data_IF_233005439891
#
_entry.id   IF_233005439891
#
_cell.length_a   1.000
_cell.length_b   1.000
_cell.length_c   1.000
_cell.angle_alpha   90.00
_cell.angle_beta   90.00
_cell.angle_gamma   90.00
#
_symmetry.space_group_name_H-M   'P 1'
#
loop_
_entity.id
_entity.type
_entity.pdbx_description
1 polymer ?
#
# COMPACT_ATOMS: atom_id res chain seq x y z
N UNK A 1 4.17 2.44 -23.52
CA UNK A 1 3.16 2.81 -22.81
C UNK A 1 3.32 4.29 -22.93
N UNK A 2 1.80 4.96 -22.65
CA UNK A 2 2.03 5.81 -22.92
C UNK A 2 2.81 7.06 -22.45
N UNK A 3 3.38 6.98 -20.90
CA UNK A 3 4.21 7.83 -20.39
C UNK A 3 5.57 7.80 -21.45
N UNK A 4 6.11 6.54 -21.79
CA UNK A 4 7.07 6.51 -22.62
C UNK A 4 7.19 7.22 -23.36
N UNK A 5 6.16 7.73 -24.24
CA UNK A 5 6.00 8.77 -25.42
C UNK A 5 5.89 9.93 -24.92
N UNK A 6 5.46 10.20 -23.73
CA UNK A 6 5.94 11.65 -23.39
C UNK A 6 7.12 11.76 -22.64
N UNK A 7 8.08 10.95 -22.80
CA UNK A 7 9.31 11.17 -22.46
C UNK A 7 10.33 11.02 -23.74
N UNK A 8 9.62 11.29 -24.79
CA UNK A 8 10.38 11.37 -26.23
C UNK A 8 11.18 9.91 -26.51
N UNK A 9 10.67 8.60 -25.74
CA UNK A 9 10.72 7.25 -25.84
C UNK A 9 9.72 6.65 -26.83
N UNK A 10 9.54 6.85 -28.25
CA UNK A 10 8.61 6.76 -28.93
C UNK A 10 8.64 4.79 -29.02
N UNK A 11 9.62 4.25 -29.32
CA UNK A 11 10.53 3.23 -29.67
C UNK A 11 10.06 2.38 -28.26
N UNK A 12 9.88 2.45 -27.46
CA UNK A 12 9.57 1.94 -25.96
C UNK A 12 8.65 1.49 -26.28
N UNK A 13 8.36 -0.07 -26.50
CA UNK A 13 7.38 -1.39 -26.32
C UNK A 13 7.92 -2.01 -25.03
N UNK A 14 6.33 -2.61 -24.51
CA UNK A 14 6.75 -3.47 -23.25
C UNK A 14 5.31 -4.71 -23.66
N UNK A 15 5.82 -6.57 -23.57
CA UNK A 15 4.76 -6.81 -23.86
C UNK A 15 4.31 -7.55 -22.98
N UNK A 16 3.20 -8.08 -22.53
CA UNK A 16 2.57 -8.39 -21.55
C UNK A 16 3.36 -9.58 -20.78
N UNK A 17 4.30 -10.51 -21.42
CA UNK A 17 5.03 -11.26 -21.21
C UNK A 17 6.24 -11.13 -20.26
N UNK A 18 7.12 -9.60 -20.63
CA UNK A 18 8.08 -8.89 -20.57
C UNK A 18 7.62 -8.66 -18.98
N UNK A 19 6.56 -7.58 -18.86
CA UNK A 19 5.99 -7.19 -17.69
C UNK A 19 5.73 -8.30 -16.86
N UNK A 20 4.99 -9.57 -16.74
CA UNK A 20 5.10 -10.64 -16.08
C UNK A 20 6.74 -10.76 -15.28
N UNK A 21 7.53 -11.57 -16.43
CA UNK A 21 8.87 -11.66 -16.22
C UNK A 21 9.27 -10.73 -15.03
N UNK A 22 9.57 -9.36 -15.86
CA UNK A 22 9.59 -8.01 -14.45
C UNK A 22 9.41 -7.97 -13.35
N UNK A 23 7.96 -8.41 -13.14
CA UNK A 23 7.40 -8.84 -11.79
C UNK A 23 8.11 -9.74 -11.41
N UNK A 24 7.67 -10.88 -11.83
CA UNK A 24 8.98 -12.19 -11.02
C UNK A 24 10.17 -12.32 -10.87
N UNK A 25 10.75 -11.27 -11.31
CA UNK A 25 12.17 -10.95 -10.70
C UNK A 25 12.25 -10.05 -9.13
N UNK A 26 10.85 -8.98 -10.06
CA UNK A 26 10.77 -8.32 -8.38
C UNK A 26 10.01 -8.81 -7.29
N UNK A 27 9.42 -9.64 -7.35
CA UNK A 27 8.96 -10.88 -6.40
C UNK A 27 10.27 -11.54 -5.94
N UNK A 28 11.26 -12.31 -6.73
CA UNK A 28 12.17 -12.87 -6.45
C UNK A 28 13.01 -11.82 -5.79
N UNK A 29 13.31 -11.04 -5.95
CA UNK A 29 14.36 -10.05 -5.09
C UNK A 29 13.55 -9.85 -3.53
N UNK A 30 12.17 -10.60 -2.89
CA UNK A 30 11.31 -9.98 -1.88
C UNK A 30 12.39 -10.65 -1.10
N UNK A 31 12.97 -12.04 -1.26
CA UNK A 31 12.96 -12.73 -0.30
C UNK A 31 14.13 -13.44 -0.70
N UNK A 32 15.18 -13.17 -1.66
CA UNK A 32 16.48 -13.74 -2.24
C UNK A 32 16.91 -11.85 -2.50
N UNK A 33 17.87 -11.33 -0.94
CA UNK A 33 18.04 -10.14 -1.11
C UNK A 33 19.44 -10.29 -1.52
N UNK A 34 20.67 -9.77 -2.51
CA UNK A 34 21.60 -8.88 -2.64
C UNK A 34 22.15 -7.57 -2.53
N UNK A 35 22.98 -7.23 -2.01
CA UNK A 35 23.57 -6.21 -2.00
C UNK A 35 23.16 -5.06 -2.74
N UNK A 36 23.00 -5.39 -3.84
CA UNK A 36 22.72 -3.95 -5.12
C UNK A 36 21.79 -4.99 -5.85
N UNK A 37 20.88 -4.13 -6.64
CA UNK A 37 20.15 -4.58 -7.62
C UNK A 37 20.86 -5.25 -8.82
N UNK A 38 21.58 -4.73 -9.20
CA UNK A 38 22.49 -5.29 -10.53
C UNK A 38 23.45 -6.40 -9.97
N UNK A 39 23.48 -6.45 -8.72
CA UNK A 39 24.22 -8.13 -8.92
C UNK A 39 23.34 -9.17 -9.31
N UNK A 40 22.18 -9.23 -9.04
CA UNK A 40 21.42 -10.27 -9.77
C UNK A 40 21.75 -10.62 -11.32
N UNK A 41 22.30 -9.85 -11.85
CA UNK A 41 22.83 -10.37 -13.32
C UNK A 41 24.51 -10.05 -13.18
N UNK A 42 25.21 -10.77 -11.75
CA UNK A 42 26.35 -10.58 -11.89
C UNK A 42 27.07 -12.08 -12.69
N UNK A 43 28.19 -12.19 -12.92
CA UNK A 43 28.87 -13.47 -13.33
C UNK A 43 29.67 -13.91 -12.16
N UNK A 44 29.33 -13.05 -11.20
CA UNK A 44 30.73 -13.84 -10.11
C UNK A 44 30.17 -15.30 -9.33
N UNK A 45 30.91 -15.99 -8.66
CA UNK A 45 30.78 -17.38 -8.54
C UNK A 45 29.88 -17.29 -7.26
N UNK A 46 29.95 -16.28 -6.17
CA UNK A 46 29.43 -16.02 -5.04
C UNK A 46 28.31 -15.20 -5.45
N UNK A 47 27.58 -14.79 -6.64
CA UNK A 47 26.66 -13.31 -6.38
C UNK A 47 25.87 -14.24 -7.36
N UNK A 48 26.13 -15.20 -8.35
CA UNK A 48 25.42 -15.15 -9.63
C UNK A 48 23.38 -16.25 -9.39
N UNK A 49 22.93 -15.58 -10.24
CA UNK A 49 21.14 -15.81 -10.35
C UNK A 49 21.09 -15.85 -11.60
N UNK A 50 21.37 -17.52 -12.15
CA UNK A 50 21.02 -17.65 -13.40
C UNK A 50 20.02 -17.50 -13.73
N UNK A 51 18.66 -17.68 -12.82
CA UNK A 51 17.53 -17.69 -13.08
C UNK A 51 17.10 -16.49 -13.67
N UNK A 52 17.65 -14.85 -12.82
CA UNK A 52 17.34 -13.74 -13.14
C UNK A 52 18.16 -13.46 -14.51
N UNK A 53 19.21 -13.72 -14.56
CA UNK A 53 20.29 -13.30 -15.69
C UNK A 53 19.59 -13.97 -17.35
N UNK A 54 18.88 -15.46 -16.97
CA UNK A 54 18.20 -16.40 -18.17
C UNK A 54 16.79 -15.31 -18.10
N UNK A 55 16.35 -15.26 -17.39
CA UNK A 55 14.50 -14.92 -17.06
C UNK A 55 14.49 -13.13 -18.57
N UNK A 56 15.42 -12.28 -18.19
CA UNK A 56 15.20 -10.49 -18.60
C UNK A 56 17.07 -9.81 -18.90
N UNK A 57 17.34 -9.53 -19.75
CA UNK A 57 18.25 -8.70 -19.75
C UNK A 57 18.40 -8.02 -18.55
N UNK A 58 19.63 -7.02 -17.64
CA UNK A 58 19.51 -5.73 -16.62
C UNK A 58 19.08 -4.76 -17.54
N UNK A 59 19.45 -4.15 -18.75
CA UNK A 59 18.75 -3.43 -19.86
C UNK A 59 17.50 -3.49 -19.90
N UNK A 60 16.86 -4.84 -20.15
CA UNK A 60 15.65 -4.47 -20.35
C UNK A 60 14.76 -4.26 -18.81
N UNK A 61 15.26 -4.93 -17.95
CA UNK A 61 14.60 -4.89 -16.76
C UNK A 61 14.66 -3.29 -16.04
N UNK A 62 15.99 -2.44 -16.34
CA UNK A 62 16.20 -1.39 -16.21
C UNK A 62 15.05 -0.01 -16.88
N UNK A 63 15.27 -0.44 -18.12
CA UNK A 63 14.18 0.22 -18.97
C UNK A 63 12.68 -0.07 -18.69
N UNK A 64 12.24 -1.45 -18.07
CA UNK A 64 11.31 -1.46 -18.04
C UNK A 64 10.71 -0.73 -16.51
N UNK A 65 11.86 -0.77 -15.61
CA UNK A 65 11.91 -0.26 -14.20
C UNK A 65 11.81 1.31 -14.34
N UNK A 66 12.06 1.98 -15.29
CA UNK A 66 12.42 3.99 -15.44
C UNK A 66 10.89 4.01 -16.01
N UNK A 67 10.32 3.15 -16.94
CA UNK A 67 9.46 3.94 -17.87
C UNK A 67 7.45 2.86 -17.12
N UNK A 68 7.92 2.30 -16.36
CA UNK A 68 6.21 2.03 -15.14
C UNK A 68 5.71 2.92 -14.64
N UNK A 69 4.90 3.71 -15.28
CA UNK A 69 4.06 4.36 -14.87
C UNK A 69 2.32 3.81 -15.20
N UNK A 70 1.59 4.36 -13.81
CA UNK A 70 0.48 3.49 -13.05
C UNK A 70 -0.61 4.59 -13.56
N UNK A 71 -0.47 5.69 -13.95
CA UNK A 71 -1.84 6.62 -14.12
C UNK A 71 -1.65 7.19 -15.40
N UNK A 72 -3.00 7.83 -15.82
CA UNK A 72 -2.41 9.20 -16.93
C UNK A 72 -1.91 10.78 -16.64
N UNK A 73 -0.90 11.28 -16.74
CA UNK A 73 -0.57 12.10 -16.49
C UNK A 73 -1.37 13.62 -17.21
N UNK A 74 -2.45 13.18 -17.85
CA UNK A 74 -3.01 14.31 -18.87
C UNK A 74 -4.33 14.19 -17.41
N UNK A 75 -5.02 13.24 -16.73
CA UNK A 75 -5.91 13.06 -15.82
C UNK A 75 -5.79 12.94 -14.23
N UNK A 76 -4.65 13.45 -14.29
CA UNK A 76 -4.08 13.45 -12.38
C UNK A 76 -5.09 14.94 -11.29
N UNK A 77 -5.36 14.06 -11.02
CA UNK A 77 -5.88 15.38 -9.74
C UNK A 77 -4.48 15.54 -8.74
N UNK A 78 -4.55 17.25 -8.69
CA UNK A 78 -3.58 17.98 -7.90
C UNK A 78 -3.94 18.02 -6.53
N UNK A 79 -4.84 18.10 -6.38
CA UNK A 79 -5.25 17.74 -4.82
C UNK A 79 -4.97 16.41 -4.50
N UNK A 80 -4.94 15.18 -5.02
CA UNK A 80 -4.14 14.14 -4.72
C UNK A 80 -3.00 13.88 -5.02
N UNK A 81 -2.02 13.63 -3.28
CA UNK A 81 -0.66 13.98 -3.77
C UNK A 81 0.08 12.24 -4.26
N UNK A 82 -0.82 11.38 -4.13
CA UNK A 82 -0.97 10.35 -4.76
C UNK A 82 -1.11 9.78 -6.05
N UNK A 83 -1.80 10.82 -6.70
CA UNK A 83 -2.54 10.93 -7.71
C UNK A 83 -1.87 9.74 -9.33
N UNK A 84 -0.39 9.89 -8.83
CA UNK A 84 0.60 8.96 -10.14
C UNK A 84 -0.02 7.08 -9.43
N UNK A 85 -0.47 6.70 -8.77
CA UNK A 85 -0.51 5.71 -7.76
C UNK A 85 -2.00 5.41 -7.52
N UNK A 86 -2.85 6.32 -7.57
CA UNK A 86 -4.40 6.02 -7.26
C UNK A 86 -5.12 5.05 -8.02
N UNK A 87 -4.74 4.99 -9.15
CA UNK A 87 -5.77 3.45 -10.23
C UNK A 87 -5.39 2.43 -9.52
N UNK A 88 -3.40 2.39 -9.42
CA UNK A 88 -3.26 1.07 -8.73
C UNK A 88 -3.65 0.73 -6.91
N UNK A 89 -3.76 1.60 -6.30
CA UNK A 89 -3.98 1.29 -4.85
C UNK A 89 -5.87 1.37 -5.15
N UNK A 90 -6.68 2.36 -5.85
CA UNK A 90 -8.10 1.26 -6.14
C UNK A 90 -8.31 -0.19 -6.85
N UNK A 91 -7.31 -0.03 -7.87
CA UNK A 91 -7.30 -1.65 -8.07
C UNK A 91 -6.82 -2.89 -7.25
N UNK A 92 -6.09 -2.30 -6.26
CA UNK A 92 -5.75 -3.50 -5.58
C UNK A 92 -6.39 -3.67 -4.17
N UNK A 93 -6.95 -2.44 -3.78
CA UNK A 93 -7.77 -2.32 -2.26
C UNK A 93 -9.68 -3.53 -2.91
N UNK A 94 -10.00 -3.12 -4.45
CA UNK A 94 -10.77 -3.40 -5.18
C UNK A 94 -10.37 -5.55 -4.94
N UNK A 95 -9.33 -5.77 -5.38
CA UNK A 95 -8.77 -7.10 -5.40
C UNK A 95 -8.62 -7.81 -4.51
N UNK A 96 -8.21 -7.06 -3.31
CA UNK A 96 -8.09 -7.70 -1.73
C UNK A 96 -9.51 -7.92 -1.26
N UNK A 97 -10.58 -6.99 -1.41
CA UNK A 97 -12.25 -7.11 -0.94
C UNK A 97 -12.45 -8.26 -1.86
N UNK A 98 -12.29 -8.47 -2.76
CA UNK A 98 -13.19 -9.48 -3.79
C UNK A 98 -12.36 -10.59 -3.51
N UNK A 99 -11.35 -10.80 -2.99
CA UNK A 99 -10.61 -12.12 -2.50
C UNK A 99 -10.42 -12.44 -1.42
N UNK A 100 -11.14 -11.38 -0.35
CA UNK A 100 -10.79 -11.52 1.35
C UNK A 100 -12.00 -11.85 1.57
N UNK A 101 -11.91 -12.84 2.91
CA UNK A 101 -13.28 -13.35 3.37
C UNK A 101 -12.97 -12.89 4.67
N UNK A 102 -13.83 -11.63 5.27
CA UNK A 102 -13.82 -11.01 6.54
C UNK A 102 -13.85 -11.80 7.55
N UNK A 103 -12.70 -11.64 8.57
CA UNK A 103 -12.58 -12.63 9.68
C UNK A 103 -13.25 -11.93 10.67
N UNK A 104 -13.99 -12.81 11.61
CA UNK A 104 -14.87 -12.07 12.65
C UNK A 104 -13.77 -11.16 13.74
N UNK A 105 -12.32 -11.23 13.73
CA UNK A 105 -11.71 -10.06 14.09
C UNK A 105 -10.60 -9.71 13.27
N UNK A 106 -10.89 -8.14 13.42
CA UNK A 106 -10.19 -7.25 11.92
C UNK A 106 -9.89 -6.03 12.75
N UNK A 107 -8.63 -5.78 12.54
CA UNK A 107 -7.21 -4.67 13.18
C UNK A 107 -7.18 -3.51 12.21
N UNK A 108 -7.24 -2.40 12.76
CA UNK A 108 -6.92 -1.26 11.99
C UNK A 108 -5.31 -0.59 12.82
N UNK A 109 -4.54 -0.53 11.59
CA UNK A 109 -3.27 0.11 12.53
C UNK A 109 -2.73 0.84 11.13
N UNK A 110 -1.55 1.13 11.65
CA UNK A 110 -0.53 1.74 10.64
C UNK A 110 0.94 0.89 10.08
N UNK A 111 0.97 0.82 8.32
CA UNK A 111 2.06 0.09 8.06
C UNK A 111 3.23 1.28 7.61
N UNK A 112 4.47 0.87 7.61
CA UNK A 112 5.60 1.81 7.41
C UNK A 112 6.59 1.47 6.31
N UNK A 113 6.13 2.02 4.57
CA UNK A 113 6.50 1.49 3.42
C UNK A 113 8.27 2.51 3.54
N UNK A 114 9.18 1.77 3.68
CA UNK A 114 10.56 2.52 3.76
C UNK A 114 10.88 3.12 2.64
N UNK A 115 11.23 4.62 2.51
CA UNK A 115 11.70 5.18 1.47
C UNK A 115 12.86 6.38 2.27
N UNK A 116 13.44 6.40 1.46
CA UNK A 116 14.71 7.61 1.52
C UNK A 116 14.52 8.73 0.86
N UNK A 117 14.15 8.72 -0.58
CA UNK A 117 14.12 9.77 -1.63
C UNK A 117 13.75 10.90 -0.96
N UNK A 118 13.38 12.10 -1.59
CA UNK A 118 12.80 13.35 -1.55
C UNK A 118 11.77 13.43 -2.10
N UNK A 119 10.13 13.61 -1.19
CA UNK A 119 8.98 13.30 -1.22
C UNK A 119 8.07 13.97 -0.37
N UNK A 120 7.38 14.78 -0.86
CA UNK A 120 6.30 15.57 0.72
C UNK A 120 5.63 14.81 1.39
N UNK A 121 5.01 13.45 1.24
CA UNK A 121 4.75 12.68 1.72
C UNK A 121 5.30 11.85 3.08
N UNK A 122 6.99 12.03 2.65
CA UNK A 122 7.73 11.22 3.40
C UNK A 122 7.54 11.79 4.97
N UNK A 123 6.88 10.29 5.99
CA UNK A 123 7.48 10.71 7.17
C UNK A 123 8.50 10.07 8.10
N UNK A 124 9.09 10.96 9.19
CA UNK A 124 9.53 10.23 9.93
C UNK A 124 8.97 10.23 11.50
N UNK A 125 8.77 9.03 11.93
CA UNK A 125 8.88 8.35 13.00
C UNK A 125 9.75 8.03 13.90
N UNK A 126 9.92 8.56 14.91
CA UNK A 126 10.79 8.37 15.86
C UNK A 126 10.68 7.19 16.98
N UNK A 127 11.64 6.48 17.10
CA UNK A 127 11.55 4.62 18.01
C UNK A 127 10.89 3.39 17.06
N UNK A 128 10.22 3.72 16.14
CA UNK A 128 10.15 2.81 14.96
C UNK A 128 11.29 1.97 14.69
N UNK A 129 11.24 0.34 14.04
CA UNK A 129 12.32 0.32 13.25
C UNK A 129 12.46 0.55 11.86
N UNK A 130 11.72 1.37 10.95
CA UNK A 130 11.50 1.51 10.00
C UNK A 130 11.21 3.72 10.36
N UNK A 131 12.31 4.16 10.38
CA UNK A 131 12.02 5.52 10.81
C UNK A 131 11.61 6.56 9.56
N UNK A 132 11.97 5.86 8.62
CA UNK A 132 11.18 7.14 6.77
C UNK A 132 10.58 6.40 5.90
N UNK A 133 9.56 6.84 5.80
CA UNK A 133 8.79 5.87 4.95
C UNK A 133 7.19 7.06 4.53
N UNK A 134 6.39 5.83 3.66
CA UNK A 134 5.29 6.39 3.82
C UNK A 134 4.33 5.33 4.75
N UNK A 135 3.69 6.51 5.54
CA UNK A 135 2.80 5.55 6.12
C UNK A 135 1.31 5.38 5.36
N UNK A 136 0.96 4.12 5.54
CA UNK A 136 -0.71 3.90 5.35
C UNK A 136 -1.16 3.18 6.44
N UNK A 137 -2.52 3.42 6.22
CA UNK A 137 -3.41 3.17 7.25
C UNK A 137 -3.96 1.82 6.53
N UNK A 138 -3.83 0.62 7.03
CA UNK A 138 -4.69 -0.67 7.03
C UNK A 138 -5.79 -1.15 8.24
N UNK A 139 -6.87 -1.85 6.88
CA UNK A 139 -7.17 -2.91 7.77
C UNK A 139 -6.94 -4.56 7.34
N UNK A 140 -6.67 -5.15 8.61
CA UNK A 140 -6.23 -6.58 8.09
C UNK A 140 -7.04 -7.53 9.06
N UNK A 141 -6.99 -8.58 8.81
CA UNK A 141 -7.46 -9.58 9.48
C UNK A 141 -6.53 -10.16 10.63
N UNK A 142 -7.04 -10.90 11.74
CA UNK A 142 -6.24 -11.29 12.74
C UNK A 142 -5.20 -12.44 12.04
N UNK A 143 -5.81 -12.88 10.67
CA UNK A 143 -3.89 -13.86 10.11
C UNK A 143 -3.32 -12.96 9.25
N UNK A 144 -3.66 -11.75 8.93
CA UNK A 144 -2.65 -10.78 8.69
C UNK A 144 -3.00 -10.71 7.12
N UNK A 145 -3.82 -11.10 6.51
CA UNK A 145 -4.69 -10.58 5.36
C UNK A 145 -5.29 -8.50 5.20
N UNK A 146 -4.64 -8.64 4.04
CA UNK A 146 -5.41 -6.81 3.92
C UNK A 146 -6.14 -6.72 3.20
N UNK A 147 -7.22 -6.40 3.54
CA UNK A 147 -8.53 -5.84 2.82
C UNK A 147 -8.25 -4.78 2.63
N UNK A 148 -8.30 -3.43 3.43
CA UNK A 148 -8.15 -2.24 2.46
C UNK A 148 -6.43 -1.65 3.62
N UNK A 149 -6.07 -0.38 2.30
CA UNK A 149 -5.28 0.44 2.56
C UNK A 149 -5.67 2.10 1.95
N UNK A 150 -5.56 3.09 2.99
CA UNK A 150 -5.11 4.52 2.49
C UNK A 150 -3.61 5.02 2.95
N UNK A 151 -3.06 5.87 1.77
CA UNK A 151 -1.75 6.02 2.14
C UNK A 151 -1.81 7.38 2.68
N UNK A 152 -1.28 7.91 3.80
CA UNK A 152 -1.51 8.94 4.44
C UNK A 152 -0.67 10.31 3.74
N UNK A 153 -1.19 11.01 2.98
CA UNK A 153 -1.19 12.62 2.53
C UNK A 153 -0.36 13.68 3.38
N UNK A 154 -0.35 13.53 4.55
CA UNK A 154 -0.01 14.69 5.62
C UNK A 154 -1.27 15.39 5.60
N UNK A 155 -1.36 17.01 5.74
CA UNK A 155 -2.60 17.46 6.26
C UNK A 155 -3.28 18.11 4.78
N UNK A 156 -2.89 17.77 3.34
CA UNK A 156 -3.77 17.70 2.32
C UNK A 156 -4.81 16.48 2.06
N UNK A 157 -4.87 15.91 3.10
CA UNK A 157 -5.94 15.06 3.09
C UNK A 157 -7.22 15.17 3.15
N UNK A 158 -7.99 14.95 2.19
CA UNK A 158 -9.51 15.57 2.68
C UNK A 158 -9.83 14.87 3.74
N UNK A 159 -10.47 16.16 4.59
CA UNK A 159 -11.15 15.82 5.99
C UNK A 159 -12.39 15.91 6.23
N UNK A 160 -13.40 14.50 6.95
CA UNK A 160 -14.47 15.15 7.37
C UNK A 160 -14.74 16.15 8.17
N UNK A 161 -15.49 17.31 7.70
CA UNK A 161 -15.39 18.22 9.12
C UNK A 161 -15.94 17.79 10.22
N UNK A 162 -15.27 17.97 11.39
CA UNK A 162 -15.86 17.62 12.87
C UNK A 162 -15.59 16.40 13.31
N UNK A 163 -14.66 15.80 12.35
CA UNK A 163 -13.96 14.13 13.08
C UNK A 163 -12.62 13.98 13.00
N UNK A 164 -11.95 13.87 14.11
CA UNK A 164 -10.50 13.56 14.47
C UNK A 164 -9.54 13.07 13.64
N UNK A 165 -8.52 12.39 13.30
CA UNK A 165 -8.41 12.31 11.80
C UNK A 165 -7.98 10.40 11.92
N UNK A 166 -8.33 9.97 13.23
CA UNK A 166 -8.13 8.36 13.81
C UNK A 166 -9.61 7.79 13.66
N UNK A 167 -10.75 8.62 13.46
CA UNK A 167 -12.06 8.02 14.18
C UNK A 167 -12.56 8.52 12.16
N UNK A 168 -11.92 9.38 11.23
CA UNK A 168 -12.15 9.15 10.12
C UNK A 168 -11.18 8.20 9.17
N UNK A 169 -10.12 7.51 9.68
CA UNK A 169 -9.26 6.57 9.08
C UNK A 169 -10.10 5.01 9.33
N UNK A 170 -10.81 5.29 10.68
CA UNK A 170 -11.37 4.12 10.53
C UNK A 170 -12.43 4.00 9.88
N UNK A 171 -13.42 4.97 9.76
CA UNK A 171 -14.99 5.02 9.23
C UNK A 171 -14.64 4.79 7.85
N UNK A 172 -13.49 5.37 7.09
CA UNK A 172 -13.21 5.07 5.44
C UNK A 172 -12.66 3.45 5.26
N UNK A 173 -11.79 2.86 6.40
CA UNK A 173 -11.62 1.67 6.19
C UNK A 173 -12.25 0.45 5.97
N UNK A 174 -13.55 0.79 6.91
CA UNK A 174 -14.59 0.15 7.55
C UNK A 174 -15.64 0.20 6.46
N UNK A 175 -16.00 1.23 5.29
CA UNK A 175 -16.99 0.77 4.25
C UNK A 175 -17.24 -0.07 3.20
N UNK A 176 -15.99 -0.41 3.31
CA UNK A 176 -16.01 -2.03 2.88
C UNK A 176 -16.43 -3.57 3.30
N UNK A 177 -16.59 -3.17 5.01
CA UNK A 177 -16.75 -4.39 5.76
C UNK A 177 -18.37 -4.62 5.71
N UNK A 178 -18.52 -6.11 4.91
CA UNK A 178 -20.07 -5.95 5.11
C UNK A 178 -20.26 -7.06 6.57
N UNK A 179 -22.02 -7.23 6.80
CA UNK A 179 -22.37 -7.45 7.73
C UNK A 179 -21.26 -7.28 9.49
N UNK A 180 -21.74 -6.17 9.43
CA UNK A 180 -20.88 -5.22 10.50
C UNK A 180 -20.92 -6.22 11.77
N UNK A 181 -21.79 -6.65 12.12
CA UNK A 181 -22.69 -7.01 13.10
C UNK A 181 -21.74 -8.51 13.51
N UNK A 182 -21.17 -9.17 12.48
CA UNK A 182 -20.18 -10.23 12.22
C UNK A 182 -18.69 -10.57 12.76
N UNK A 183 -18.29 -8.61 13.43
CA UNK A 183 -16.62 -8.59 12.52
C UNK A 183 -16.44 -7.50 14.30
N UNK A 184 -15.61 -7.76 14.81
CA UNK A 184 -15.07 -7.25 15.53
C UNK A 184 -13.91 -6.59 15.50
N UNK A 185 -13.83 -5.34 15.78
CA UNK A 185 -12.60 -4.43 15.53
C UNK A 185 -11.76 -3.90 16.34
N UNK A 186 -10.80 -3.92 16.38
CA UNK A 186 -9.21 -3.61 17.08
C UNK A 186 -8.68 -2.58 16.44
N UNK A 187 -8.17 -1.50 17.05
CA UNK A 187 -7.51 -0.60 16.51
C UNK A 187 -6.62 0.24 18.18
N UNK A 188 -5.69 1.22 18.33
CA UNK A 188 -5.14 1.78 19.27
C UNK A 188 -5.52 2.78 19.63
N UNK A 189 -4.97 3.59 20.76
CA UNK A 189 -5.47 4.73 21.34
C UNK A 189 -5.39 6.11 20.47
N UNK A 190 -4.05 6.01 19.00
CA UNK A 190 -4.83 7.11 18.18
C UNK A 190 -5.99 7.51 17.72
N UNK A 191 -6.54 5.98 17.49
CA UNK A 191 -7.43 6.03 16.67
C UNK A 191 -8.99 6.21 17.71
N UNK A 192 -8.80 6.33 18.25
CA UNK A 192 -10.09 6.24 19.74
C UNK A 192 -10.13 7.40 20.00
N UNK A 193 -11.86 7.51 20.03
CA UNK A 193 -12.29 8.74 20.31
C UNK A 193 -13.87 8.15 21.08
N UNK A 194 -14.23 8.83 21.88
CA UNK A 194 -15.95 8.89 22.10
C UNK A 194 -17.24 8.30 20.96
N UNK A 195 -17.21 10.09 19.77
CA UNK A 195 -17.61 9.83 18.32
C UNK A 195 -17.43 8.90 18.05
N UNK A 196 -16.11 8.19 17.75
CA UNK A 196 -16.02 6.76 16.22
C UNK A 196 -16.65 5.57 17.23
N UNK A 197 -16.59 5.54 18.72
CA UNK A 197 -17.28 4.54 19.67
C UNK A 197 -18.72 4.65 19.43
N UNK A 198 -19.75 5.75 19.76
CA UNK A 198 -20.64 5.86 19.32
C UNK A 198 -21.14 5.36 17.49
N UNK A 199 -20.55 5.79 16.94
CA UNK A 199 -20.90 5.82 15.51
C UNK A 199 -20.38 3.99 14.75
N UNK A 200 -19.69 3.18 15.66
CA UNK A 200 -19.22 2.29 15.11
C UNK A 200 -20.08 1.34 15.71
N UNK A 201 -21.03 1.30 16.86
CA UNK A 201 -22.29 0.85 17.76
C UNK A 201 -23.62 1.19 16.64
N UNK A 202 -23.72 2.20 16.47
CA UNK A 202 -24.68 1.87 15.45
C UNK A 202 -24.59 1.95 14.01
N UNK A 203 -23.30 1.50 13.35
CA UNK A 203 -23.27 0.31 12.60
C UNK A 203 -23.25 -0.74 12.49
N UNK A 204 -23.08 -1.04 14.09
CA UNK A 204 -23.21 -2.25 14.52
C UNK A 204 -22.12 -3.43 14.70
N UNK A 205 -20.70 -2.62 14.44
CA UNK A 205 -19.46 -3.30 14.48
C UNK A 205 -19.47 -3.33 16.36
N UNK A 206 -18.95 -4.30 16.66
CA UNK A 206 -17.97 -4.19 18.11
C UNK A 206 -16.77 -3.89 18.13
N UNK A 207 -16.43 -2.85 18.98
CA UNK A 207 -15.32 -2.11 18.73
C UNK A 207 -14.82 -2.44 20.20
N UNK A 208 -13.10 -2.96 20.21
CA UNK A 208 -12.28 -2.83 21.18
C UNK A 208 -11.23 -2.05 21.13
N UNK A 209 -10.72 -1.45 22.36
CA UNK A 209 -9.36 -0.63 22.58
C UNK A 209 -8.26 -0.85 23.60
N UNK A 210 -7.16 -0.94 23.51
CA UNK A 210 -6.20 -1.25 24.72
C UNK A 210 -6.85 -1.44 26.33
N UNK A 211 -6.86 -2.86 26.16
CA UNK A 211 -7.45 -3.55 27.60
C UNK A 211 -8.59 -3.61 27.75
N UNK A 212 -9.30 -2.66 27.75
CA UNK A 212 -10.97 -2.51 28.10
C UNK A 212 -11.63 -2.92 26.64
N UNK A 213 -12.32 -4.18 27.09
CA UNK A 213 -13.44 -4.50 26.68
C UNK A 213 -14.58 -3.99 26.95
N UNK A 214 -15.21 -2.75 26.13
CA UNK A 214 -16.81 -2.18 26.37
C UNK A 214 -17.35 -3.19 25.10
N UNK A 215 -18.21 -4.38 25.83
CA UNK A 215 -19.65 -4.77 25.60
C UNK A 215 -20.39 -3.54 25.66
N UNK A 216 -20.95 -3.08 23.85
CA UNK A 216 -21.81 -2.09 23.78
C UNK A 216 -23.29 -2.50 23.64
#
# INVERSE_FOLDING_TARGET
>A
MKYAKDQNRHDFFIEKSELLKFLGIMILTGYHTLPQMDCYWSKDEDKEVTLVRNTMSRNKFRSIKKNLHLADNHNLNPLDKFSKLRPFFDLLNQKFDQFGIFAHNLSIDEEMVPYFGRHSCKMFIRGKPVRFGFKLWCLTSENGYLFQFSPYGGASTKRIEGLPLGSEVVFNLLESVENPNLHKIFFDNFFTSYSLMAMLREKGFFAQFDGMTIQL
#
